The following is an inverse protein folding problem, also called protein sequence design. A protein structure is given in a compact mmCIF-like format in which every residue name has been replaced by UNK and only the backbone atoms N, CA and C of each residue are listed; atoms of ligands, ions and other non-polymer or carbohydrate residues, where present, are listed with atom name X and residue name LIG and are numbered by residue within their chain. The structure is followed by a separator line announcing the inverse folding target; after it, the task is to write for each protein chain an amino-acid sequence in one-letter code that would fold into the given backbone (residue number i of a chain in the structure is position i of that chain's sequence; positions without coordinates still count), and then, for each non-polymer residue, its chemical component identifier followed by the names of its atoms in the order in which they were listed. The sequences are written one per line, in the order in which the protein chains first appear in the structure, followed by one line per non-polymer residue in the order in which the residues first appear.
data_IF_356191508581
#
_entry.id   IF_356191508581
#
_cell.length_a   1.000
_cell.length_b   1.000
_cell.length_c   1.000
_cell.angle_alpha   90.00
_cell.angle_beta   90.00
_cell.angle_gamma   90.00
#
_symmetry.space_group_name_H-M   'P 1'
#
loop_
_entity.id
_entity.type
_entity.pdbx_description
1 polymer ?
#
# COMPACT_ATOMS: atom_id res chain seq x y z
N UNK A 1 -10.63 10.58 15.22
CA UNK A 1 -8.58 10.79 15.01
C UNK A 1 -8.07 10.72 13.57
N UNK A 2 -7.43 11.20 12.96
CA UNK A 2 -6.64 10.74 11.88
C UNK A 2 -5.31 10.50 12.70
N UNK A 3 -4.72 9.05 13.00
CA UNK A 3 -3.50 8.90 13.09
C UNK A 3 -2.67 9.32 12.34
N UNK A 4 -1.57 10.10 12.13
CA UNK A 4 -0.68 9.89 10.98
C UNK A 4 0.44 8.90 11.00
N UNK A 5 0.48 7.98 10.50
CA UNK A 5 1.39 7.02 10.45
C UNK A 5 3.11 7.80 9.72
N UNK A 6 3.99 7.67 10.10
CA UNK A 6 5.19 8.53 9.90
C UNK A 6 6.11 7.09 9.40
N UNK A 7 6.77 6.86 7.99
CA UNK A 7 7.30 5.98 7.25
C UNK A 7 8.30 6.35 7.42
N UNK A 8 9.74 6.35 7.37
CA UNK A 8 11.12 6.22 6.94
C UNK A 8 11.53 5.86 5.91
N UNK A 9 12.17 6.34 4.49
CA UNK A 9 12.79 5.74 3.53
C UNK A 9 13.59 6.49 3.55
N UNK A 10 15.52 5.48 3.10
CA UNK A 10 16.39 6.11 2.40
C UNK A 10 16.11 6.89 1.16
N UNK A 11 17.16 7.71 0.71
CA UNK A 11 17.45 7.71 -0.35
C UNK A 11 17.08 7.01 -1.69
N UNK A 12 17.89 6.12 -1.45
CA UNK A 12 17.86 5.02 -2.69
C UNK A 12 16.32 4.10 -2.45
N UNK A 13 15.52 3.83 -1.44
CA UNK A 13 14.07 3.41 -1.79
C UNK A 13 13.15 3.97 -2.12
N UNK A 14 13.55 5.17 -1.89
CA UNK A 14 12.66 6.33 -2.47
C UNK A 14 12.28 6.65 -4.24
N UNK A 15 13.92 6.67 -4.31
CA UNK A 15 14.04 6.89 -5.68
C UNK A 15 13.44 5.40 -6.58
N UNK A 16 13.68 4.22 -6.14
CA UNK A 16 13.43 3.05 -6.52
C UNK A 16 11.87 2.81 -6.34
N UNK A 17 11.35 3.28 -5.40
CA UNK A 17 9.85 3.11 -5.37
C UNK A 17 9.03 3.99 -6.15
N UNK A 18 9.46 5.79 -6.15
CA UNK A 18 9.18 6.47 -6.82
C UNK A 18 8.99 5.59 -8.68
N UNK A 19 9.91 5.08 -9.27
CA UNK A 19 10.51 4.43 -10.21
C UNK A 19 9.51 3.69 -10.53
N UNK A 20 8.94 2.29 -9.32
CA UNK A 20 8.04 1.60 -9.55
C UNK A 20 6.32 1.97 -9.59
N UNK A 21 6.10 3.38 -8.91
CA UNK A 21 4.67 4.28 -9.32
C UNK A 21 4.84 4.68 -10.34
N UNK A 22 5.54 5.08 -10.53
CA UNK A 22 5.62 6.00 -12.42
C UNK A 22 5.44 4.90 -13.40
N UNK A 23 5.94 3.66 -13.28
CA UNK A 23 5.95 2.44 -14.29
C UNK A 23 4.11 1.91 -14.10
N UNK A 24 3.87 2.16 -12.72
CA UNK A 24 2.19 1.69 -12.90
C UNK A 24 1.30 2.93 -13.49
N UNK A 25 1.94 3.71 -13.22
CA UNK A 25 0.74 4.97 -13.74
C UNK A 25 0.54 5.07 -14.70
N UNK A 26 1.45 4.68 -15.75
CA UNK A 26 1.80 4.83 -17.15
C UNK A 26 1.34 3.22 -17.83
N UNK A 27 1.52 1.98 -17.30
CA UNK A 27 0.87 0.76 -17.65
C UNK A 27 -0.35 -0.03 -16.79
N UNK A 28 -0.96 0.72 -15.98
CA UNK A 28 -1.66 0.08 -15.00
C UNK A 28 -1.77 -1.35 -14.71
N UNK A 29 0.09 -1.94 -14.51
CA UNK A 29 0.05 -3.12 -14.18
C UNK A 29 1.54 -2.88 -12.97
N UNK A 30 1.42 -3.50 -11.75
CA UNK A 30 1.56 -3.57 -10.77
C UNK A 30 2.64 -4.25 -10.87
N UNK A 31 3.87 -4.31 -11.05
CA UNK A 31 4.52 -5.66 -11.55
C UNK A 31 6.42 -5.05 -11.16
N UNK A 32 6.93 -6.15 -10.59
CA UNK A 32 8.10 -6.10 -10.15
C UNK A 32 9.65 -6.09 -10.99
N UNK A 33 10.05 -5.15 -11.47
CA UNK A 33 11.49 -4.73 -12.67
C UNK A 33 12.95 -5.80 -12.14
N UNK A 34 12.69 -4.72 -10.69
CA UNK A 34 14.31 -5.37 -9.71
C UNK A 34 13.98 -5.76 -8.50
N UNK A 35 14.86 -6.11 -7.97
CA UNK A 35 14.71 -7.18 -6.61
C UNK A 35 14.93 -5.85 -5.62
N UNK A 36 15.45 -4.64 -6.48
CA UNK A 36 15.54 -3.58 -5.10
C UNK A 36 13.89 -3.06 -4.67
N UNK A 37 13.21 -2.90 -5.73
CA UNK A 37 11.38 -2.30 -5.40
C UNK A 37 11.08 -3.57 -4.59
N UNK A 38 11.44 -5.09 -5.06
CA UNK A 38 10.63 -5.62 -3.67
C UNK A 38 11.33 -5.50 -1.99
N UNK A 39 12.68 -5.28 -2.35
CA UNK A 39 13.45 -4.85 -0.66
C UNK A 39 12.93 -3.74 -0.61
N UNK A 40 12.29 -2.61 -0.77
CA UNK A 40 12.04 -0.90 -0.74
C UNK A 40 10.72 -1.55 -0.39
N UNK A 41 9.65 -2.00 -0.58
CA UNK A 41 8.35 -2.68 -0.06
C UNK A 41 8.35 -3.40 1.11
N UNK A 42 9.45 -4.40 1.39
CA UNK A 42 9.58 -5.13 2.09
C UNK A 42 9.41 -4.28 3.65
N UNK A 43 10.99 -2.90 3.27
CA UNK A 43 11.33 -2.22 4.12
C UNK A 43 9.92 -1.28 4.73
N UNK A 44 9.15 -1.15 3.99
CA UNK A 44 7.97 -0.30 4.29
C UNK A 44 6.93 -1.20 5.01
N UNK A 45 6.89 -2.47 4.28
CA UNK A 45 5.87 -3.26 5.14
C UNK A 45 6.42 -3.56 6.70
N UNK A 46 8.03 -3.80 6.86
CA UNK A 46 8.24 -3.94 8.21
C UNK A 46 8.01 -2.85 8.99
N UNK A 47 7.73 -1.49 8.82
CA UNK A 47 7.47 -0.60 9.11
C UNK A 47 5.89 -0.39 10.10
N UNK A 48 4.90 -0.97 9.13
CA UNK A 48 3.72 -0.73 9.25
C UNK A 48 3.52 -2.12 10.16
N UNK A 49 3.77 -3.01 10.09
CA UNK A 49 4.18 -4.08 11.20
C UNK A 49 4.86 -4.11 12.43
N UNK A 50 5.42 -3.13 12.94
CA UNK A 50 6.04 -2.82 13.99
C UNK A 50 4.64 -1.16 14.80
N UNK A 51 4.21 -0.27 13.64
CA UNK A 51 3.45 0.43 14.27
C UNK A 51 1.76 0.04 14.28
N UNK A 52 1.52 -0.68 13.87
CA UNK A 52 0.02 -1.58 13.66
C UNK A 52 -0.15 -2.56 14.61
N UNK A 53 -1.19 -2.31 15.47
CA UNK A 53 -1.62 -3.45 16.41
C UNK A 53 -2.51 -4.23 15.76
N UNK A 54 -3.26 -3.28 14.91
CA UNK A 54 -4.75 -4.14 14.14
C UNK A 54 -4.75 -5.38 13.63
N UNK A 55 -3.40 -5.61 12.83
CA UNK A 55 -3.24 -7.08 12.13
C UNK A 55 -3.09 -8.30 12.94
N UNK A 56 -3.32 -8.15 14.62
CA UNK A 56 -3.06 -8.78 15.80
C UNK A 56 -4.82 -9.18 16.12
N UNK A 57 -5.52 -8.43 15.81
CA UNK A 57 -7.04 -8.38 16.99
C UNK A 57 -7.63 -9.35 15.86
N UNK A 58 -8.67 -9.92 16.58
CA UNK A 58 -9.71 -11.05 16.00
C UNK A 58 -10.62 -10.50 15.04
N UNK A 59 -10.57 -9.19 14.98
CA UNK A 59 -11.54 -8.10 14.11
C UNK A 59 -10.73 -7.43 13.09
N UNK A 60 -9.43 -7.65 12.73
CA UNK A 60 -8.91 -7.41 11.79
C UNK A 60 -9.69 -7.57 10.46
N UNK A 61 -10.19 -8.25 9.86
CA UNK A 61 -10.73 -8.26 8.59
C UNK A 61 -11.80 -6.80 8.77
N UNK A 62 -12.62 -6.71 9.47
CA UNK A 62 -13.78 -5.73 9.61
C UNK A 62 -13.36 -4.47 9.94
N UNK A 63 -11.66 -3.96 10.71
CA UNK A 63 -10.89 -3.22 10.50
C UNK A 63 -10.50 -2.74 9.21
N UNK A 64 -10.17 -3.92 8.21
CA UNK A 64 -9.29 -3.98 6.66
C UNK A 64 -10.81 -3.53 6.03
N UNK A 65 -11.82 -3.69 6.11
CA UNK A 65 -13.06 -3.68 5.46
C UNK A 65 -13.44 -1.91 5.70
N UNK A 66 -13.83 -1.49 6.70
CA UNK A 66 -14.31 -0.27 7.08
C UNK A 66 -12.70 0.68 6.57
N UNK A 67 -11.63 0.39 6.84
CA UNK A 67 -11.06 1.16 6.20
C UNK A 67 -10.83 1.43 5.00
N UNK A 68 -10.65 0.42 4.03
CA UNK A 68 -11.20 0.52 2.53
C UNK A 68 -11.87 1.17 2.37
N UNK A 69 -13.34 1.46 3.02
CA UNK A 69 -14.84 1.98 2.69
C UNK A 69 -14.17 3.25 2.65
N UNK A 70 -13.77 3.93 4.00
CA UNK A 70 -13.35 5.20 4.32
C UNK A 70 -12.71 5.74 3.18
N UNK A 71 -11.59 4.97 2.78
CA UNK A 71 -10.55 5.29 2.12
C UNK A 71 -10.67 5.45 0.77
N UNK A 72 -11.47 4.84 0.11
CA UNK A 72 -12.25 4.81 -1.36
C UNK A 72 -13.94 5.88 -1.21
N UNK A 73 -14.35 6.45 -0.33
CA UNK A 73 -15.18 7.01 -0.02
C UNK A 73 -15.13 8.49 -1.02
N UNK A 74 -16.30 8.76 -2.08
CA UNK A 74 -15.85 9.55 -3.16
C UNK A 74 -15.17 9.35 -4.29
N UNK A 75 -14.55 8.19 -4.84
CA UNK A 75 -14.10 7.64 -5.84
C UNK A 75 -15.08 6.62 -6.67
N UNK A 76 -15.33 7.30 -7.75
CA UNK A 76 -15.93 6.83 -8.75
C UNK A 76 -15.04 6.07 -9.32
N UNK A 77 -15.57 5.05 -9.89
CA UNK A 77 -15.22 4.03 -11.13
C UNK A 77 -14.32 2.56 -10.39
N UNK A 78 -13.31 2.35 -11.47
CA UNK A 78 -12.16 1.11 -10.69
C UNK A 78 -10.95 2.10 -11.18
N UNK A 79 -10.03 2.29 -10.19
CA UNK A 79 -8.73 2.47 -10.14
C UNK A 79 -7.51 1.70 -11.12
N UNK A 80 -6.74 1.56 -11.55
CA UNK A 80 -5.45 1.08 -12.36
C UNK A 80 -5.06 -0.27 -11.94
N UNK A 81 -4.84 -1.15 -11.87
CA UNK A 81 -5.32 -2.57 -11.57
C UNK A 81 -5.74 -3.71 -10.84
N UNK A 82 -6.75 -2.63 -10.33
CA UNK A 82 -8.22 -3.48 -9.96
C UNK A 82 -9.22 -4.14 -10.34
N UNK A 83 -8.66 -5.52 -10.53
CA UNK A 83 -9.69 -6.70 -11.65
C UNK A 83 -11.10 -7.16 -11.09
N UNK A 84 -11.76 -6.65 -9.85
CA UNK A 84 -12.86 -6.18 -9.52
C UNK A 84 -12.92 -8.58 -8.54
N UNK A 85 -13.82 -8.61 -7.46
CA UNK A 85 -14.30 -7.83 -6.37
C UNK A 85 -13.78 -9.34 -5.38
N UNK A 86 -13.31 -8.75 -4.17
CA UNK A 86 -13.06 -9.80 -3.10
C UNK A 86 -14.41 -10.09 -2.67
N UNK A 87 -14.99 -11.27 -2.54
CA UNK A 87 -16.36 -11.72 -2.14
C UNK A 87 -16.28 -11.74 -0.73
#
# INVERSE_FOLDING_TARGET
MKHDISISLSQDEAIVLSELFGRFERTDVLSLAHNAEFLALQRVAAQLDKTLLEPFEASYADVVRLARERLAAGFEGRAPGVTGDEA
#
